data_IF_569867920861
#
_entry.id   IF_569867920861
#
_cell.length_a   1.000
_cell.length_b   1.000
_cell.length_c   1.000
_cell.angle_alpha   90.00
_cell.angle_beta   90.00
_cell.angle_gamma   90.00
#
_symmetry.space_group_name_H-M   'P 1'
#
loop_
_entity.id
_entity.type
_entity.pdbx_description
1 polymer ?
#
# COMPACT_ATOMS: atom_id res chain seq x y z
N UNK A 1 -22.83 13.51 -15.62
CA UNK A 1 -21.67 12.67 -15.27
C UNK A 1 -21.71 11.84 -14.55
N UNK A 2 -21.19 10.32 -14.83
CA UNK A 2 -21.17 9.56 -13.41
C UNK A 2 -20.19 10.39 -12.64
N UNK A 3 -20.47 10.44 -11.55
CA UNK A 3 -19.15 10.26 -10.48
C UNK A 3 -18.30 9.39 -10.88
N UNK A 4 -17.10 9.23 -11.28
CA UNK A 4 -16.55 8.16 -11.24
C UNK A 4 -15.69 8.16 -9.65
N UNK A 5 -16.15 7.47 -8.76
CA UNK A 5 -15.90 6.87 -7.42
C UNK A 5 -14.41 6.68 -7.42
N UNK A 6 -13.44 7.87 -6.73
CA UNK A 6 -12.04 7.27 -6.25
C UNK A 6 -11.82 5.56 -6.18
N UNK A 7 -11.16 5.22 -6.56
CA UNK A 7 -10.85 3.65 -6.80
C UNK A 7 -10.13 3.10 -5.04
N UNK A 8 -10.04 3.94 -4.35
CA UNK A 8 -9.72 3.89 -3.16
C UNK A 8 -10.85 3.90 -1.80
N UNK A 9 -12.08 4.19 -2.46
CA UNK A 9 -13.25 5.05 -1.80
C UNK A 9 -13.55 3.97 -0.20
N UNK A 10 -13.41 2.13 -0.99
CA UNK A 10 -13.54 1.43 0.19
C UNK A 10 -12.42 0.79 1.06
N UNK A 11 -11.27 1.45 0.55
CA UNK A 11 -9.74 1.82 1.79
C UNK A 11 -9.93 1.96 2.48
N UNK A 12 -9.65 1.38 3.56
CA UNK A 12 -8.97 1.66 5.11
C UNK A 12 -7.51 1.86 5.29
N UNK A 13 -7.21 2.76 6.21
CA UNK A 13 -5.48 3.12 6.69
C UNK A 13 -5.64 2.67 8.02
N UNK A 14 -4.84 1.97 8.41
CA UNK A 14 -4.19 2.19 10.17
C UNK A 14 -2.77 2.36 10.26
N UNK A 15 -2.34 3.08 11.00
CA UNK A 15 -1.13 3.49 10.94
C UNK A 15 -0.81 3.56 12.51
N UNK A 16 0.80 3.17 13.05
CA UNK A 16 1.19 2.93 13.95
C UNK A 16 2.68 3.41 13.65
N UNK A 17 3.47 3.50 15.04
CA UNK A 17 5.20 3.47 14.92
C UNK A 17 5.95 2.28 13.97
N UNK A 18 5.31 1.57 13.69
CA UNK A 18 5.37 -0.47 13.59
C UNK A 18 5.20 -0.16 12.05
N UNK A 19 4.09 0.16 11.88
CA UNK A 19 3.51 -0.45 10.51
C UNK A 19 2.07 0.55 9.87
N UNK A 20 2.52 0.73 9.07
CA UNK A 20 1.41 1.23 7.87
C UNK A 20 0.53 0.16 7.12
N UNK A 21 -0.83 0.23 7.35
CA UNK A 21 -1.30 -1.01 6.73
C UNK A 21 -2.46 -0.35 5.48
N UNK A 22 -2.49 -0.59 4.61
CA UNK A 22 -3.64 0.22 4.12
C UNK A 22 -4.63 -1.26 3.49
N UNK A 23 -5.49 -1.17 3.65
CA UNK A 23 -6.38 -2.23 3.42
C UNK A 23 -7.44 -1.52 1.88
N UNK A 24 -6.98 -2.41 0.91
CA UNK A 24 -8.00 -2.22 -0.15
C UNK A 24 -9.41 -2.27 -0.19
N UNK A 25 -9.85 -3.50 1.02
CA UNK A 25 -11.22 -3.68 1.30
C UNK A 25 -11.96 -4.92 0.43
N UNK A 26 -11.40 -5.74 -0.58
CA UNK A 26 -11.27 -6.82 -1.23
C UNK A 26 -9.99 -7.03 -1.76
N UNK A 27 -9.66 -8.34 -2.47
CA UNK A 27 -8.51 -8.32 -3.68
C UNK A 27 -8.17 -7.91 -4.59
N UNK A 28 -7.17 -6.99 -5.27
CA UNK A 28 -7.44 -6.26 -5.91
C UNK A 28 -6.22 -6.75 -7.44
N UNK A 29 -5.97 -6.31 -8.44
CA UNK A 29 -4.59 -6.58 -9.25
C UNK A 29 -3.56 -5.38 -9.04
N UNK A 30 -2.65 -5.30 -8.83
CA UNK A 30 -1.65 -4.41 -8.91
C UNK A 30 -0.80 -4.55 -9.50
N UNK A 31 0.02 -3.89 -9.81
CA UNK A 31 1.42 -3.63 -10.42
C UNK A 31 2.35 -3.18 -9.78
N UNK A 32 3.31 -3.52 -9.00
CA UNK A 32 4.51 -3.13 -8.38
C UNK A 32 5.55 -3.20 -9.20
N UNK A 33 6.88 -2.04 -8.60
CA UNK A 33 8.13 -2.55 -9.18
C UNK A 33 8.58 -3.88 -9.76
N UNK A 34 8.35 -5.02 -8.97
CA UNK A 34 8.21 -6.14 -9.09
C UNK A 34 7.57 -7.36 -9.97
N UNK A 35 6.53 -6.59 -10.77
CA UNK A 35 5.58 -6.96 -11.46
C UNK A 35 4.08 -7.00 -11.00
N UNK A 36 3.05 -7.93 -11.86
CA UNK A 36 1.47 -7.91 -11.66
C UNK A 36 1.19 -9.22 -9.95
N UNK A 37 0.73 -8.33 -9.19
CA UNK A 37 0.42 -9.11 -8.45
C UNK A 37 -1.14 -8.99 -7.73
N UNK A 38 -1.72 -9.74 -7.05
CA UNK A 38 -3.10 -9.56 -6.39
C UNK A 38 -2.86 -9.58 -5.04
N UNK A 39 -3.37 -8.42 -4.79
CA UNK A 39 -3.40 -8.38 -2.99
C UNK A 39 -4.48 -7.45 -2.22
N UNK A 40 -4.26 -7.68 -1.21
CA UNK A 40 -5.81 -6.96 -0.54
C UNK A 40 -5.24 -5.47 0.48
N UNK A 41 -3.75 -5.87 0.72
CA UNK A 41 -2.94 -5.58 2.01
C UNK A 41 -1.74 -4.92 1.27
N UNK A 42 -1.81 -3.54 1.38
CA UNK A 42 -0.34 -3.12 0.95
C UNK A 42 0.29 -2.59 2.26
N UNK A 43 1.45 -2.94 2.85
CA UNK A 43 1.94 -3.31 4.13
C UNK A 43 3.13 -2.19 4.11
N UNK A 44 3.32 -1.49 4.90
CA UNK A 44 4.83 -0.86 4.86
C UNK A 44 5.35 -1.83 6.54
N UNK A 45 6.55 -1.65 6.49
CA UNK A 45 6.95 -1.67 8.18
C UNK A 45 8.16 -0.59 8.56
N UNK A 46 8.63 -0.38 9.32
CA UNK A 46 10.17 0.35 9.66
C UNK A 46 11.29 -0.34 9.20
N UNK A 47 11.40 -1.29 9.51
CA UNK A 47 13.05 -2.35 9.61
C UNK A 47 12.70 -3.93 9.01
N UNK A 48 13.67 -3.86 8.46
CA UNK A 48 13.85 -5.60 7.56
C UNK A 48 13.97 -6.67 8.81
N UNK A 49 12.80 -7.45 8.78
CA UNK A 49 12.67 -8.65 10.01
C UNK A 49 11.69 -9.33 9.90
N UNK A 50 11.60 -10.40 10.41
CA UNK A 50 10.05 -11.47 9.86
C UNK A 50 9.20 -10.61 10.28
N UNK A 51 8.35 -10.03 9.76
CA UNK A 51 7.20 -8.98 9.70
C UNK A 51 5.63 -10.38 10.33
N UNK A 52 5.86 -11.88 9.70
CA UNK A 52 4.77 -12.45 9.71
C UNK A 52 3.80 -12.09 11.18
N UNK A 53 4.40 -12.30 12.14
CA UNK A 53 4.10 -12.16 13.57
C UNK A 53 3.33 -10.79 13.75
N UNK A 54 3.81 -9.39 13.06
CA UNK A 54 3.31 -8.25 12.65
C UNK A 54 1.52 -8.50 12.66
N UNK A 55 1.83 -8.98 11.32
CA UNK A 55 0.56 -9.31 10.22
C UNK A 55 -0.26 -10.35 10.79
N UNK A 56 0.27 -11.13 11.61
CA UNK A 56 -0.85 -12.10 12.07
C UNK A 56 -1.73 -11.21 13.59
N UNK A 57 -1.17 -10.33 13.69
CA UNK A 57 -1.35 -9.61 15.09
C UNK A 57 -2.68 -9.03 14.82
N UNK A 58 -2.04 -8.84 13.17
CA UNK A 58 -3.13 -7.21 12.35
C UNK A 58 -4.19 -8.32 11.56
N UNK A 59 -4.43 -9.52 11.60
CA UNK A 59 -5.21 -10.25 11.20
C UNK A 59 -5.16 -10.16 9.66
N UNK A 60 -3.82 -9.99 8.97
CA UNK A 60 -3.61 -9.88 8.07
C UNK A 60 -2.65 -10.99 7.10
N UNK A 61 -3.03 -11.69 6.16
CA UNK A 61 -3.15 -12.60 5.55
C UNK A 61 -1.57 -12.33 4.47
N UNK A 62 -0.53 -13.09 4.74
CA UNK A 62 0.75 -12.55 4.36
C UNK A 62 0.79 -12.82 2.70
N UNK A 63 0.20 -14.03 2.62
CA UNK A 63 0.23 -14.34 0.91
C UNK A 63 -1.23 -12.90 0.24
N UNK A 64 -1.36 -12.41 0.49
CA UNK A 64 -2.61 -11.52 0.52
C UNK A 64 -1.80 -9.82 0.43
N UNK A 65 -0.69 -10.08 1.11
CA UNK A 65 0.08 -8.68 1.06
C UNK A 65 1.06 -8.12 0.42
N UNK A 66 1.09 -6.61 0.29
CA UNK A 66 2.37 -6.17 -0.72
C UNK A 66 3.14 -5.75 0.37
N UNK A 67 4.00 -5.96 1.05
CA UNK A 67 4.86 -5.75 1.87
C UNK A 67 6.48 -4.92 1.91
N UNK A 68 6.12 -3.87 1.89
CA UNK A 68 7.50 -2.63 2.11
C UNK A 68 8.64 -2.42 2.98
N UNK A 69 9.37 -2.75 3.40
CA UNK A 69 10.46 -2.69 4.47
C UNK A 69 11.00 -1.09 3.87
N UNK A 70 10.95 0.05 5.23
CA UNK A 70 11.16 1.32 4.65
C UNK A 70 11.91 1.78 6.17
N UNK A 71 13.18 1.91 6.14
CA UNK A 71 13.66 2.75 6.89
C UNK A 71 13.48 4.57 7.10
N UNK A 72 12.02 4.62 7.18
CA UNK A 72 11.33 5.83 7.52
C UNK A 72 10.48 5.78 8.86
N UNK A 73 9.81 7.27 8.86
CA UNK A 73 9.60 7.62 9.97
C UNK A 73 7.45 6.64 9.68
N UNK A 74 6.85 6.17 10.05
CA UNK A 74 5.58 6.19 9.54
C UNK A 74 4.35 6.72 9.32
N UNK A 75 4.71 7.49 10.57
CA UNK A 75 3.83 8.59 10.65
C UNK A 75 3.81 9.79 9.79
N UNK A 76 4.92 9.81 8.91
CA UNK A 76 4.78 10.83 8.22
C UNK A 76 4.97 10.59 6.58
N UNK A 77 2.99 10.00 6.45
CA UNK A 77 2.66 9.68 5.29
C UNK A 77 1.68 10.96 4.96
N UNK A 78 1.48 10.82 3.57
CA UNK A 78 0.56 11.22 2.83
C UNK A 78 -0.53 10.22 2.35
N UNK A 79 -1.87 10.64 2.34
CA UNK A 79 -2.70 9.78 2.26
C UNK A 79 -4.50 10.65 1.61
N UNK A 80 -4.34 10.76 -0.21
CA UNK A 80 -5.55 11.39 -0.86
C UNK A 80 -6.10 10.78 -2.17
N UNK A 81 -6.96 11.20 -2.91
CA UNK A 81 -7.22 10.31 -3.90
C UNK A 81 -6.57 9.62 -5.05
N UNK A 82 -5.40 10.00 -4.86
CA UNK A 82 -3.99 9.94 -5.86
C UNK A 82 -3.23 9.11 -5.38
N UNK A 83 -3.84 8.35 -3.73
CA UNK A 83 -3.34 7.69 -3.17
C UNK A 83 -2.39 7.65 -1.59
N UNK A 84 -0.68 6.82 -1.73
CA UNK A 84 -0.45 7.06 -0.71
C UNK A 84 1.33 6.95 -0.77
N UNK A 85 1.79 7.80 0.01
CA UNK A 85 3.02 8.54 -0.24
C UNK A 85 3.70 8.18 1.36
N UNK A 86 5.04 7.49 0.93
CA UNK A 86 6.08 7.77 1.68
C UNK A 86 6.89 8.09 1.16
N UNK A 87 8.22 8.65 2.17
CA UNK A 87 9.86 9.15 1.22
C UNK A 87 10.12 7.27 1.02
N UNK A 88 10.39 7.22 -0.36
CA UNK A 88 10.77 6.80 -1.12
C UNK A 88 10.03 5.21 -1.52
N UNK A 89 8.63 5.66 -1.07
CA UNK A 89 7.52 4.91 -1.97
C UNK A 89 6.23 5.61 -2.02
N UNK A 90 5.33 4.97 -3.20
CA UNK A 90 4.35 5.86 -3.67
C UNK A 90 3.61 4.42 -4.76
N UNK A 91 2.15 4.64 -3.53
CA UNK A 91 1.30 4.22 -4.00
C UNK A 91 0.29 4.54 -4.77
N UNK A 92 -0.07 4.21 -6.25
CA UNK A 92 -0.96 5.23 -6.90
C UNK A 92 -2.42 4.28 -7.06
N UNK A 93 -3.32 5.09 -6.92
CA UNK A 93 -4.66 4.64 -7.11
C UNK A 93 -5.38 4.45 -8.80
N UNK A 94 -4.43 4.38 -9.64
CA UNK A 94 -4.23 4.37 -10.78
C UNK A 94 -3.21 4.43 -11.21
N UNK A 95 -2.65 4.11 -12.68
CA UNK A 95 -1.54 3.60 -13.46
C UNK A 95 -0.76 4.95 -13.49
N UNK A 96 0.33 5.20 -13.27
CA UNK A 96 0.69 6.93 -13.03
C UNK A 96 1.14 6.93 -14.57
N UNK A 97 1.95 8.32 -15.19
CA UNK A 97 2.26 8.73 -16.11
C UNK A 97 3.84 8.55 -15.85
N UNK A 98 4.17 8.79 -14.62
CA UNK A 98 5.65 8.87 -14.30
C UNK A 98 5.71 8.43 -12.68
N UNK A 99 7.05 7.62 -12.53
CA UNK A 99 7.55 7.10 -11.21
C UNK A 99 8.52 7.88 -10.57
N UNK A 100 7.88 8.72 -9.70
CA UNK A 100 9.25 9.38 -8.84
C UNK A 100 10.21 8.49 -7.88
N UNK A 101 9.75 7.23 -7.39
CA UNK A 101 10.54 6.91 -6.41
C UNK A 101 10.68 5.10 -6.85
N UNK A 102 11.43 4.30 -6.41
CA UNK A 102 12.31 3.15 -6.40
C UNK A 102 11.15 2.39 -6.15
N UNK A 103 10.42 2.83 -5.11
CA UNK A 103 9.17 1.36 -4.81
C UNK A 103 8.52 1.75 -4.91
N UNK A 104 7.19 1.33 -5.74
CA UNK A 104 5.96 1.96 -6.47
C UNK A 104 4.82 0.88 -6.26
N UNK A 105 3.93 1.11 -6.22
CA UNK A 105 2.71 0.41 -6.90
C UNK A 105 1.36 0.91 -7.09
N UNK A 106 0.97 0.40 -8.39
CA UNK A 106 -0.91 1.45 -9.01
C UNK A 106 -1.60 -0.12 -8.74
N UNK A 107 -2.69 0.38 -8.36
CA UNK A 107 -4.22 -1.04 -9.08
C UNK A 107 -4.30 -0.89 -10.53
N UNK A 108 -4.32 -1.59 -11.13
CA UNK A 108 -5.11 -2.23 -12.38
C UNK A 108 -6.37 -2.24 -12.34
N UNK A 109 -7.13 -1.28 -13.27
CA UNK A 109 -8.25 -0.89 -13.56
C UNK A 109 -9.55 -2.45 -13.65
#
# INVERSE_FOLDING_TARGET
>A
MPKTSSPLTRCSLKVTERLLLLDLGEVRRVRSQDGPCLVRYLVVVRERGPYGPLLAREGVAAAQALVYALPVDLLEFSFDARGLSLPGLRFYACEPEFVETPLYAWLEG
#
